data_IF_878639353347
#
_entry.id   IF_878639353347
#
_cell.length_a   1.000
_cell.length_b   1.000
_cell.length_c   1.000
_cell.angle_alpha   90.00
_cell.angle_beta   90.00
_cell.angle_gamma   90.00
#
_symmetry.space_group_name_H-M   'P 1'
#
loop_
_entity.id
_entity.type
_entity.pdbx_description
1 polymer ?
#
# COMPACT_ATOMS: atom_id res chain seq x y z
N UNK A 1 -4.79 -11.77 14.06
CA UNK A 1 -5.58 -10.38 15.27
C UNK A 1 -4.97 -9.56 14.09
N UNK A 2 -6.10 -8.88 13.74
CA UNK A 2 -6.01 -7.46 12.80
C UNK A 2 -6.58 -6.26 13.19
N UNK A 3 -5.72 -5.80 14.04
CA UNK A 3 -5.77 -4.42 14.47
C UNK A 3 -5.86 -3.50 13.56
N UNK A 4 -6.31 -2.33 14.09
CA UNK A 4 -6.50 -0.93 12.74
C UNK A 4 -4.49 -0.68 13.51
N UNK A 5 -3.90 -0.09 12.04
CA UNK A 5 -2.62 0.11 12.03
C UNK A 5 -2.57 1.60 12.43
N UNK A 6 -1.83 2.03 13.78
CA UNK A 6 -1.80 3.69 14.35
C UNK A 6 -0.34 3.65 14.23
N UNK A 7 -0.10 5.28 13.56
CA UNK A 7 0.94 5.83 13.21
C UNK A 7 1.83 6.02 14.65
N UNK A 8 2.82 5.36 14.88
CA UNK A 8 3.64 5.56 16.14
C UNK A 8 4.59 6.72 16.69
N UNK A 9 4.55 7.76 15.49
CA UNK A 9 5.64 8.94 15.82
C UNK A 9 6.81 8.56 15.54
N UNK A 10 7.28 7.30 14.75
CA UNK A 10 8.42 7.35 14.11
C UNK A 10 8.57 6.85 12.87
N UNK A 11 9.47 7.25 11.94
CA UNK A 11 9.68 6.45 10.78
C UNK A 11 9.69 4.92 10.38
N UNK A 12 8.61 4.41 9.63
CA UNK A 12 8.86 2.88 9.69
C UNK A 12 9.74 2.68 8.85
N UNK A 13 10.45 3.57 8.11
CA UNK A 13 11.37 3.03 7.19
C UNK A 13 12.71 2.59 7.94
N UNK A 14 12.69 2.85 9.31
CA UNK A 14 13.79 2.35 9.96
C UNK A 14 15.01 2.69 10.84
N UNK A 15 14.84 4.20 9.44
CA UNK A 15 15.97 5.54 10.14
C UNK A 15 15.85 6.05 11.45
N UNK A 16 15.22 5.78 12.23
CA UNK A 16 14.28 6.38 13.62
C UNK A 16 14.15 7.97 13.35
N UNK A 17 14.06 8.77 12.46
CA UNK A 17 13.34 9.86 12.43
C UNK A 17 11.95 9.92 12.89
N UNK A 18 11.60 11.12 14.11
CA UNK A 18 10.05 11.36 13.79
C UNK A 18 9.49 11.57 12.90
N UNK A 19 8.06 11.22 12.74
CA UNK A 19 7.53 11.06 11.70
C UNK A 19 6.14 12.60 12.25
N UNK A 20 5.63 13.33 11.46
CA UNK A 20 4.53 14.07 11.62
C UNK A 20 3.12 13.40 12.32
N UNK A 21 2.27 13.83 13.02
CA UNK A 21 0.95 13.56 13.60
C UNK A 21 0.17 12.59 12.67
N UNK A 22 -0.31 11.32 12.81
CA UNK A 22 -0.57 11.01 11.86
C UNK A 22 -0.37 10.08 10.82
N UNK A 23 1.15 10.51 10.61
CA UNK A 23 1.97 9.86 9.31
C UNK A 23 2.83 8.59 10.30
N UNK A 24 3.18 7.87 8.80
CA UNK A 24 4.13 6.17 9.36
C UNK A 24 5.03 7.11 9.00
N UNK A 25 5.13 7.31 7.84
CA UNK A 25 6.58 7.67 7.16
C UNK A 25 6.96 9.22 7.28
N UNK A 26 8.03 9.27 6.98
CA UNK A 26 8.57 10.73 6.34
C UNK A 26 8.30 10.71 4.82
N UNK A 27 8.25 11.91 4.26
CA UNK A 27 7.96 12.37 2.40
C UNK A 27 9.32 11.45 2.32
N UNK A 28 8.26 10.52 1.26
CA UNK A 28 9.20 9.19 0.09
C UNK A 28 9.95 7.82 0.91
N UNK A 29 9.60 8.09 2.10
CA UNK A 29 10.59 6.58 2.96
C UNK A 29 9.54 5.93 2.71
N UNK A 30 8.51 5.81 2.78
CA UNK A 30 7.55 4.42 2.34
C UNK A 30 8.03 3.66 0.71
N UNK A 31 8.82 4.04 -0.21
CA UNK A 31 9.51 3.57 -1.13
C UNK A 31 10.65 2.73 -0.54
N UNK A 32 11.13 3.70 0.53
CA UNK A 32 12.53 2.93 0.89
C UNK A 32 12.12 1.64 1.67
N UNK A 33 11.32 1.62 2.61
CA UNK A 33 10.53 0.56 3.07
C UNK A 33 10.40 -0.62 2.59
N UNK A 34 9.25 -0.09 1.53
CA UNK A 34 8.81 -1.07 0.05
C UNK A 34 9.68 -1.94 -0.77
N UNK A 35 10.76 -0.98 -0.85
CA UNK A 35 12.47 -1.42 -1.67
C UNK A 35 13.25 -2.16 -0.69
N UNK A 36 13.18 -2.23 0.60
CA UNK A 36 14.27 -3.20 1.51
C UNK A 36 13.17 -4.31 1.57
N UNK A 37 12.35 -4.59 1.31
CA UNK A 37 11.05 -5.78 1.89
C UNK A 37 11.69 -6.35 0.73
N UNK A 38 10.95 -5.51 -0.56
CA UNK A 38 10.80 -6.57 -1.91
C UNK A 38 12.57 -7.26 -2.18
N UNK A 39 13.57 -6.32 -1.77
CA UNK A 39 14.89 -6.57 -2.22
C UNK A 39 15.58 -8.02 -1.11
N UNK A 40 14.95 -7.86 0.39
CA UNK A 40 15.61 -8.82 1.33
C UNK A 40 14.42 -10.28 1.15
N UNK A 41 13.04 -10.19 0.93
CA UNK A 41 12.37 -11.39 0.81
C UNK A 41 12.39 -11.93 -0.26
N UNK A 42 12.19 -10.89 -1.57
CA UNK A 42 11.92 -11.68 -2.86
C UNK A 42 13.26 -11.60 -3.77
N UNK A 43 14.36 -10.95 -3.54
CA UNK A 43 15.45 -10.88 -4.29
C UNK A 43 15.31 -9.66 -5.61
N UNK A 44 14.19 -9.01 -5.41
CA UNK A 44 13.70 -7.64 -6.35
C UNK A 44 12.42 -7.77 -6.81
N UNK A 45 12.02 -7.25 -7.62
CA UNK A 45 10.70 -6.53 -8.23
C UNK A 45 10.07 -7.71 -9.11
N UNK A 46 10.95 -8.21 -10.16
CA UNK A 46 10.72 -9.20 -11.25
C UNK A 46 9.88 -10.36 -10.27
N UNK A 47 11.43 -10.62 -9.03
CA UNK A 47 10.83 -12.10 -8.47
C UNK A 47 8.87 -12.09 -7.47
N UNK A 48 9.75 -10.43 -7.17
CA UNK A 48 8.01 -10.57 -5.99
C UNK A 48 6.87 -10.40 -7.27
N UNK A 49 6.95 -9.60 -8.24
CA UNK A 49 5.65 -9.90 -9.78
C UNK A 49 5.46 -11.44 -10.03
N UNK A 50 6.38 -12.11 -10.19
CA UNK A 50 6.39 -13.22 -10.46
C UNK A 50 5.67 -14.45 -9.42
N UNK A 51 6.09 -14.03 -7.98
CA UNK A 51 5.73 -14.92 -7.02
C UNK A 51 3.83 -14.67 -7.19
N UNK A 52 3.65 -13.25 -7.11
CA UNK A 52 2.08 -13.09 -6.70
C UNK A 52 1.36 -13.21 -8.77
N UNK A 53 1.75 -13.98 -8.89
CA UNK A 53 1.33 -13.83 -10.66
C UNK A 53 0.71 -13.07 -11.42
N UNK A 54 2.16 -12.31 -11.41
CA UNK A 54 1.87 -10.84 -12.09
C UNK A 54 3.36 -11.26 -13.11
N UNK A 55 3.87 -11.99 -13.47
CA UNK A 55 4.77 -12.75 -14.66
C UNK A 55 4.16 -12.19 -16.01
N UNK A 56 5.37 -12.31 -17.30
CA UNK A 56 4.58 -11.94 -18.40
C UNK A 56 3.33 -13.19 -18.46
N UNK A 57 2.55 -12.99 -18.90
CA UNK A 57 0.75 -14.29 -19.44
C UNK A 57 0.30 -14.08 -18.25
N UNK A 58 0.37 -13.92 -17.19
CA UNK A 58 0.02 -13.78 -15.73
C UNK A 58 -0.97 -12.93 -15.41
N UNK A 59 -1.46 -11.76 -14.29
CA UNK A 59 -2.24 -10.81 -14.46
C UNK A 59 -1.16 -9.80 -14.76
N UNK A 60 -2.25 -8.45 -15.49
CA UNK A 60 -1.54 -7.27 -16.08
C UNK A 60 -1.79 -6.32 -14.65
N UNK A 61 -0.16 -6.03 -13.89
CA UNK A 61 -0.82 -4.56 -12.71
C UNK A 61 -0.95 -3.41 -12.80
N UNK A 62 -0.75 -3.04 -14.33
CA UNK A 62 -1.46 -1.55 -14.76
C UNK A 62 -3.25 -1.74 -14.78
N UNK A 63 -3.64 -2.81 -15.19
CA UNK A 63 -5.05 -2.98 -15.39
C UNK A 63 -5.28 -3.33 -13.86
N UNK A 64 -5.00 -4.10 -12.79
CA UNK A 64 -5.13 -4.17 -11.48
C UNK A 64 -5.47 -2.82 -10.82
N UNK A 65 -4.05 -2.02 -10.96
CA UNK A 65 -4.37 -0.80 -10.80
C UNK A 65 -5.44 0.29 -11.35
N UNK A 66 -5.34 0.40 -12.56
CA UNK A 66 -7.08 0.34 -13.22
C UNK A 66 -8.48 0.22 -12.49
N UNK A 67 -8.58 -1.06 -12.19
CA UNK A 67 -9.69 -1.41 -11.03
C UNK A 67 -9.83 -0.91 -10.20
N UNK A 68 -8.67 -0.81 -9.13
CA UNK A 68 -8.44 -0.54 -8.00
C UNK A 68 -8.91 1.23 -8.03
N UNK A 69 -8.05 2.02 -8.85
CA UNK A 69 -8.44 2.94 -8.55
C UNK A 69 -10.27 3.61 -8.95
N UNK A 70 -10.53 2.58 -10.41
CA UNK A 70 -12.44 2.85 -10.20
C UNK A 70 -13.18 2.39 -8.96
N UNK A 71 -12.74 1.68 -8.29
CA UNK A 71 -13.29 0.61 -7.09
C UNK A 71 -13.41 2.31 -5.95
N UNK A 72 -12.06 2.66 -5.73
CA UNK A 72 -11.85 3.40 -4.65
C UNK A 72 -12.27 4.97 -5.04
N UNK A 73 -12.57 4.78 -6.13
CA UNK A 73 -13.38 6.44 -6.43
C UNK A 73 -14.96 6.57 -6.46
N UNK A 74 -15.32 4.73 -6.64
CA UNK A 74 -16.79 4.71 -6.55
C UNK A 74 -17.15 4.38 -4.78
N UNK A 75 -16.49 4.24 -4.37
CA UNK A 75 -16.29 4.39 -3.03
C UNK A 75 -16.43 5.90 -2.56
N UNK A 76 -16.25 6.76 -2.61
CA UNK A 76 -15.94 8.17 -2.20
C UNK A 76 -17.25 8.95 -2.75
N UNK A 77 -17.68 7.93 -4.15
CA UNK A 77 -18.96 9.22 -4.37
C UNK A 77 -20.19 8.52 -3.69
N UNK A 78 -19.74 7.20 -3.17
CA UNK A 78 -21.45 6.68 -2.81
C UNK A 78 -22.10 7.66 -1.80
N UNK A 79 -23.33 8.39 -2.04
CA UNK A 79 -23.88 9.29 -1.18
C UNK A 79 -23.92 8.05 0.48
N UNK A 80 -23.90 8.36 1.36
CA UNK A 80 -24.25 8.29 2.84
C UNK A 80 -26.18 8.00 2.87
N UNK A 81 -25.65 6.96 2.56
CA UNK A 81 -27.26 6.19 2.97
C UNK A 81 -28.22 6.27 4.34
N UNK A 82 -29.08 7.86 4.65
CA UNK A 82 -29.52 7.65 5.42
C UNK A 82 -30.19 6.24 6.46
N UNK A 83 -30.71 5.48 7.01
CA UNK A 83 -31.93 5.06 7.48
C UNK A 83 -33.23 5.89 7.09
N UNK A 84 -33.71 5.23 6.67
CA UNK A 84 -35.42 5.80 6.90
C UNK A 84 -36.24 5.28 8.21
N UNK A 85 -36.55 6.17 8.68
CA UNK A 85 -37.48 5.77 10.20
C UNK A 85 -38.40 4.76 9.35
#
# INVERSE_FOLDING_TARGET
MTGRLLPTGTCWCGCGQETAIGSFFLPGHDKIAEAAVVLEEYGGVPAFLAQHGYAPGGKNPCQVLTAWKQRTRLRIKRPRSTPSS
#
